data_IF_136600293485
#
_entry.id   IF_136600293485
#
_cell.length_a   1.000
_cell.length_b   1.000
_cell.length_c   1.000
_cell.angle_alpha   90.00
_cell.angle_beta   90.00
_cell.angle_gamma   90.00
#
_symmetry.space_group_name_H-M   'P 1'
#
loop_
_entity.id
_entity.type
_entity.pdbx_description
1 polymer ?
#
# COMPACT_ATOMS: atom_id res chain seq x y z
N UNK A 1 15.71 -5.63 -21.46
CA UNK A 1 16.78 -4.57 -20.17
C UNK A 1 17.79 -5.55 -19.61
N UNK A 2 18.13 -6.57 -20.18
CA UNK A 2 19.31 -7.60 -19.74
C UNK A 2 18.80 -8.48 -18.53
N UNK A 3 20.17 -9.37 -17.93
CA UNK A 3 20.14 -10.01 -16.73
C UNK A 3 20.17 -8.86 -15.60
N UNK A 4 19.35 -9.24 -14.48
CA UNK A 4 19.39 -8.14 -13.21
C UNK A 4 20.60 -8.81 -12.51
N UNK A 5 21.91 -8.15 -12.24
CA UNK A 5 23.08 -8.31 -11.59
C UNK A 5 22.32 -8.73 -10.03
N UNK A 6 21.63 -8.41 -9.32
CA UNK A 6 21.43 -8.38 -7.94
C UNK A 6 20.30 -8.12 -7.42
N UNK A 7 19.85 -9.35 -7.07
CA UNK A 7 18.71 -9.96 -6.84
C UNK A 7 18.48 -9.88 -5.23
N UNK A 8 17.08 -9.84 -4.68
CA UNK A 8 16.93 -9.67 -3.16
C UNK A 8 15.55 -10.54 -3.50
N UNK A 9 15.33 -11.76 -2.71
CA UNK A 9 14.15 -12.50 -2.40
C UNK A 9 13.46 -12.58 -0.93
N UNK A 10 12.20 -12.18 -0.21
CA UNK A 10 12.06 -12.17 0.73
C UNK A 10 10.91 -12.67 0.90
N UNK A 11 10.88 -13.84 1.55
CA UNK A 11 9.77 -14.90 1.28
C UNK A 11 10.10 -16.15 0.95
N UNK A 12 8.75 -17.13 0.94
CA UNK A 12 9.31 -18.61 -0.17
C UNK A 12 8.97 -18.57 -1.34
N UNK A 13 7.74 -18.15 -1.51
CA UNK A 13 7.42 -17.75 -2.84
C UNK A 13 8.25 -17.05 -3.39
N UNK A 14 9.05 -15.56 -3.02
CA UNK A 14 9.95 -15.14 -3.99
C UNK A 14 10.80 -16.13 -4.20
N UNK A 15 11.68 -16.65 -3.47
CA UNK A 15 13.16 -17.22 -3.29
C UNK A 15 12.76 -18.50 -4.77
N UNK A 16 11.71 -19.55 -4.08
CA UNK A 16 10.87 -20.21 -5.88
C UNK A 16 10.86 -19.13 -7.58
N UNK A 17 10.24 -17.98 -6.91
CA UNK A 17 10.60 -17.41 -8.48
C UNK A 17 11.73 -16.92 -8.64
N UNK A 18 12.90 -16.93 -7.92
CA UNK A 18 14.40 -16.86 -8.39
C UNK A 18 14.57 -18.11 -8.41
N UNK A 19 14.29 -19.30 -8.24
CA UNK A 19 15.05 -20.78 -8.43
C UNK A 19 14.67 -20.60 -9.99
N UNK A 20 13.40 -20.39 -10.36
CA UNK A 20 12.78 -20.90 -11.15
C UNK A 20 14.02 -19.82 -12.63
N UNK A 21 13.74 -18.52 -12.22
CA UNK A 21 14.67 -17.33 -13.49
C UNK A 21 15.46 -17.70 -13.55
N UNK A 22 16.57 -18.49 -12.46
CA UNK A 22 18.05 -19.10 -12.56
C UNK A 22 17.79 -20.48 -13.67
N UNK A 23 16.57 -21.34 -13.71
CA UNK A 23 16.62 -22.28 -14.06
C UNK A 23 16.29 -21.93 -15.74
N UNK A 24 15.88 -21.03 -15.68
CA UNK A 24 15.16 -20.49 -17.25
C UNK A 24 16.19 -19.98 -17.74
N UNK A 25 16.96 -19.52 -17.35
CA UNK A 25 18.77 -18.59 -17.31
C UNK A 25 19.56 -19.83 -17.98
N UNK A 26 19.96 -20.45 -17.28
CA UNK A 26 20.74 -21.54 -17.40
C UNK A 26 20.12 -22.47 -18.66
N UNK A 27 18.77 -23.13 -18.75
CA UNK A 27 18.29 -23.68 -20.26
C UNK A 27 18.29 -23.23 -21.28
N UNK A 28 18.28 -21.59 -20.95
CA UNK A 28 18.31 -20.45 -22.77
C UNK A 28 20.01 -20.04 -23.29
N UNK A 29 21.31 -20.96 -22.65
CA UNK A 29 22.29 -20.70 -22.99
C UNK A 29 22.83 -19.80 -24.39
N UNK A 30 21.73 -19.40 -25.20
CA UNK A 30 21.89 -18.57 -26.00
C UNK A 30 21.67 -17.25 -26.05
N UNK A 31 21.41 -16.64 -25.03
CA UNK A 31 21.18 -15.67 -24.20
C UNK A 31 22.12 -14.70 -23.84
N UNK A 32 22.78 -13.80 -25.40
CA UNK A 32 23.71 -13.14 -24.73
C UNK A 32 23.96 -11.43 -24.18
N UNK A 33 23.06 -11.39 -23.50
CA UNK A 33 22.99 -10.62 -22.75
C UNK A 33 24.31 -9.65 -22.13
N UNK A 34 24.55 -8.38 -23.15
CA UNK A 34 25.68 -7.67 -22.91
C UNK A 34 25.72 -6.50 -22.06
N UNK A 35 24.37 -6.12 -21.39
CA UNK A 35 24.18 -4.84 -21.04
C UNK A 35 22.77 -5.27 -20.07
N UNK A 36 22.52 -4.77 -18.90
CA UNK A 36 21.56 -4.39 -18.10
C UNK A 36 21.30 -3.07 -17.81
N UNK A 37 20.05 -2.62 -17.93
CA UNK A 37 19.23 -1.03 -18.03
C UNK A 37 18.16 -1.40 -16.21
N UNK A 38 18.86 -1.98 -15.57
CA UNK A 38 17.83 -2.82 -14.14
C UNK A 38 18.99 -3.36 -13.40
N UNK A 39 19.66 -2.43 -12.39
CA UNK A 39 20.89 -3.52 -11.32
C UNK A 39 20.14 -4.12 -10.29
N UNK A 40 18.97 -3.77 -9.93
CA UNK A 40 18.54 -4.20 -8.47
C UNK A 40 16.79 -4.80 -8.54
N UNK A 41 16.83 -6.02 -8.27
CA UNK A 41 15.15 -6.96 -8.28
C UNK A 41 14.71 -6.84 -6.93
N UNK A 42 13.98 -6.63 -6.13
CA UNK A 42 13.27 -6.71 -5.12
C UNK A 42 11.89 -8.02 -5.37
N UNK A 43 12.33 -8.90 -4.72
CA UNK A 43 11.09 -10.21 -5.20
C UNK A 43 10.73 -10.30 -3.55
N UNK A 44 9.29 -10.07 -3.29
CA UNK A 44 8.63 -10.24 -1.55
C UNK A 44 7.24 -10.85 -2.11
N UNK A 45 7.20 -11.54 -1.08
CA UNK A 45 6.18 -12.00 -0.92
C UNK A 45 4.41 -11.40 -0.10
N UNK A 46 3.40 -11.16 -0.52
CA UNK A 46 2.19 -10.70 0.09
C UNK A 46 2.25 -11.15 1.56
N UNK A 47 2.94 -12.28 2.06
CA UNK A 47 3.01 -13.00 3.41
C UNK A 47 3.54 -12.57 4.59
N UNK A 48 4.99 -11.48 3.76
CA UNK A 48 5.61 -10.90 4.77
C UNK A 48 5.14 -9.89 5.40
N UNK A 49 3.79 -9.59 4.78
CA UNK A 49 3.08 -8.06 5.74
C UNK A 49 1.71 -8.05 5.03
N UNK A 50 0.70 -8.71 6.22
CA UNK A 50 -0.13 -8.95 5.88
C UNK A 50 -0.88 -7.54 6.75
N UNK A 51 -0.16 -6.70 7.06
CA UNK A 51 -0.68 -5.58 8.20
C UNK A 51 -1.11 -3.98 7.33
N UNK A 52 0.03 -3.84 6.45
CA UNK A 52 -0.23 -2.82 5.37
C UNK A 52 -1.69 -3.00 4.55
N UNK A 53 -1.92 -4.12 4.02
CA UNK A 53 -2.66 -4.41 3.06
C UNK A 53 -4.56 -4.82 4.03
N UNK A 54 -4.67 -4.08 5.40
CA UNK A 54 -5.51 -3.68 6.33
C UNK A 54 -5.58 -2.58 6.88
N UNK A 55 -4.60 -1.52 6.64
CA UNK A 55 -4.28 -0.21 7.14
C UNK A 55 -5.44 0.50 5.97
N UNK A 56 -6.34 1.35 6.64
CA UNK A 56 -6.62 2.92 5.98
C UNK A 56 -5.86 3.28 4.97
N UNK A 57 -6.15 3.50 3.71
CA UNK A 57 -5.29 4.17 3.17
C UNK A 57 -5.28 6.03 3.18
N UNK A 58 -4.55 6.81 2.86
CA UNK A 58 -4.94 8.16 3.49
C UNK A 58 -4.27 8.92 2.42
N UNK A 59 -3.87 8.33 1.07
CA UNK A 59 -3.51 9.39 -0.43
C UNK A 59 -4.51 8.83 -0.81
N UNK A 60 -4.39 9.56 -1.86
CA UNK A 60 -5.72 10.13 -3.23
C UNK A 60 -6.24 8.67 -4.13
N UNK A 61 -4.83 8.39 -4.40
CA UNK A 61 -5.14 7.23 -5.04
C UNK A 61 -5.79 5.77 -4.85
N UNK A 62 -5.05 5.48 -3.59
CA UNK A 62 -5.29 4.71 -3.01
C UNK A 62 -6.85 4.83 -2.22
N UNK A 63 -7.75 6.11 -1.78
CA UNK A 63 -8.59 6.19 -1.28
C UNK A 63 -9.73 6.32 -2.62
N UNK A 64 -9.38 6.79 -3.76
CA UNK A 64 -10.17 6.51 -5.14
C UNK A 64 -10.45 5.02 -5.29
N UNK A 65 -9.19 4.20 -5.07
CA UNK A 65 -8.99 2.69 -5.24
C UNK A 65 -10.86 2.34 -4.00
N UNK A 66 -10.30 2.34 -3.17
CA UNK A 66 -11.00 2.03 -1.62
C UNK A 66 -12.77 2.43 -2.02
N UNK A 67 -12.86 3.62 -2.19
CA UNK A 67 -13.97 4.06 -2.45
C UNK A 67 -15.03 3.63 -4.00
N UNK A 68 -14.03 4.34 -5.05
CA UNK A 68 -14.54 3.40 -6.68
C UNK A 68 -14.39 2.35 -7.17
N UNK A 69 -12.58 1.94 -6.78
CA UNK A 69 -12.40 0.46 -7.40
C UNK A 69 -11.42 1.32 -9.13
N UNK A 70 -10.38 0.79 -8.81
CA UNK A 70 -10.07 1.15 -10.22
C UNK A 70 -9.72 -0.33 -11.19
N UNK A 71 -9.90 -0.63 -12.17
CA UNK A 71 -9.67 -1.46 -13.01
C UNK A 71 -8.90 -0.98 -14.67
N UNK A 72 -7.55 -1.86 -14.25
CA UNK A 72 -7.06 -1.37 -15.90
C UNK A 72 -6.56 0.22 -15.68
N UNK A 73 -6.65 1.06 -14.85
CA UNK A 73 -6.16 2.39 -14.94
C UNK A 73 -7.17 2.92 -15.36
N UNK A 74 -8.66 2.38 -15.01
CA UNK A 74 -10.01 3.28 -15.68
C UNK A 74 -10.84 3.19 -14.33
N UNK A 75 -11.20 4.04 -13.73
CA UNK A 75 -12.19 4.57 -13.16
C UNK A 75 -13.70 4.91 -13.61
N UNK A 76 -14.48 4.60 -12.76
CA UNK A 76 -15.95 4.84 -13.53
C UNK A 76 -16.83 5.98 -12.09
N UNK A 77 -17.28 6.69 -12.77
CA UNK A 77 -18.08 7.83 -11.37
C UNK A 77 -19.43 8.02 -11.84
N UNK A 78 -19.73 7.91 -10.90
CA UNK A 78 -21.29 8.00 -11.57
C UNK A 78 -22.27 9.86 -11.14
N UNK A 79 -23.09 9.50 -11.12
CA UNK A 79 -23.73 10.77 -10.82
C UNK A 79 -23.56 11.99 -9.09
N UNK A 80 -23.00 11.09 -8.34
CA UNK A 80 -22.46 11.85 -7.11
C UNK A 80 -21.63 12.64 -7.11
N UNK A 81 -20.83 11.80 -8.00
CA UNK A 81 -19.42 12.82 -8.43
C UNK A 81 -19.34 13.94 -9.69
N UNK A 82 -20.04 13.44 -10.45
CA UNK A 82 -20.14 14.37 -11.98
C UNK A 82 -21.38 15.38 -12.06
N UNK A 83 -22.60 15.09 -11.17
CA UNK A 83 -23.87 15.73 -11.54
C UNK A 83 -24.52 15.39 -12.49
N UNK A 84 -23.61 14.42 -13.36
CA UNK A 84 -24.41 14.37 -14.74
C UNK A 84 -25.55 12.77 -14.80
N UNK A 85 -26.71 12.76 -15.18
CA UNK A 85 -27.33 11.49 -15.30
C UNK A 85 -26.83 10.05 -15.65
N UNK A 86 -25.02 10.33 -16.45
CA UNK A 86 -24.87 9.20 -17.05
C UNK A 86 -23.36 8.70 -16.49
N UNK A 87 -22.76 7.43 -16.20
CA UNK A 87 -21.46 7.19 -15.73
C UNK A 87 -20.88 7.79 -17.02
N UNK A 88 -19.80 8.71 -15.94
CA UNK A 88 -18.73 8.91 -16.82
C UNK A 88 -17.03 8.30 -15.86
N UNK A 89 -16.75 7.75 -17.39
CA UNK A 89 -15.70 6.84 -17.37
C UNK A 89 -14.12 7.41 -18.00
N UNK A 90 -13.06 7.80 -16.49
CA UNK A 90 -12.18 8.47 -17.06
C UNK A 90 -10.68 7.21 -16.66
N UNK A 91 -9.43 7.95 -17.17
CA UNK A 91 -7.93 6.93 -17.64
C UNK A 91 -7.65 7.90 -16.91
N UNK A 92 -7.08 6.54 -15.69
CA UNK A 92 -6.02 7.46 -15.03
C UNK A 92 -4.41 7.09 -15.19
N UNK A 93 -3.86 8.58 -15.72
CA UNK A 93 -2.45 8.46 -15.99
C UNK A 93 -1.63 9.83 -15.86
N UNK A 94 -0.51 10.04 -15.93
CA UNK A 94 0.33 10.91 -16.18
C UNK A 94 -0.11 11.53 -16.79
N UNK A 95 -1.17 11.54 -18.24
CA UNK A 95 -1.03 12.56 -18.85
C UNK A 95 -2.09 13.94 -18.54
N UNK A 96 -2.92 13.13 -17.13
CA UNK A 96 -3.28 14.33 -16.13
C UNK A 96 -2.87 14.94 -15.22
N UNK A 97 -2.47 16.12 -15.70
CA UNK A 97 -0.85 16.99 -14.15
C UNK A 97 -1.90 17.07 -13.44
N UNK A 98 -3.25 17.56 -13.26
CA UNK A 98 -3.76 17.34 -11.96
C UNK A 98 -3.77 16.19 -11.50
N UNK A 99 -4.34 14.87 -11.67
CA UNK A 99 -4.35 13.47 -11.43
C UNK A 99 -2.65 13.71 -10.90
N UNK A 100 -1.66 13.56 -11.56
CA UNK A 100 -0.51 12.89 -11.49
C UNK A 100 0.32 13.53 -10.36
N UNK A 101 -0.10 15.15 -9.84
CA UNK A 101 0.44 15.85 -9.15
C UNK A 101 -0.66 15.92 -7.33
N UNK A 102 -1.49 15.26 -7.43
CA UNK A 102 -2.38 14.75 -6.56
C UNK A 102 -2.38 13.16 -5.83
N UNK A 103 -1.45 12.26 -7.31
CA UNK A 103 -2.50 10.97 -6.73
C UNK A 103 -1.57 10.57 -5.35
N UNK A 104 -0.34 10.83 -5.03
CA UNK A 104 0.99 10.28 -4.13
C UNK A 104 0.48 11.44 -2.73
N UNK A 105 -0.25 12.25 -2.95
CA UNK A 105 -0.16 13.54 -1.87
C UNK A 105 -1.23 12.65 -0.73
N UNK A 106 -1.28 13.02 0.90
CA UNK A 106 -2.03 12.64 2.08
C UNK A 106 -3.23 13.79 1.69
N UNK A 107 -4.30 12.34 1.90
CA UNK A 107 -5.51 13.27 1.46
C UNK A 107 -5.83 14.57 2.08
N UNK A 108 -5.72 14.57 3.41
CA UNK A 108 -6.10 15.96 3.97
C UNK A 108 -5.50 17.34 3.47
N UNK A 109 -4.49 17.08 2.24
CA UNK A 109 -4.06 18.62 1.66
C UNK A 109 -4.46 18.86 0.27
N UNK A 110 -5.11 17.43 -0.46
CA UNK A 110 -5.81 17.05 -1.77
C UNK A 110 -6.93 18.50 -2.16
N UNK A 111 -7.55 18.11 -1.20
CA UNK A 111 -8.57 19.53 -1.75
C UNK A 111 -8.03 20.96 -1.48
N UNK A 112 -7.32 21.72 -0.64
CA UNK A 112 -6.94 22.59 -0.24
C UNK A 112 -6.14 22.68 -1.85
N UNK A 113 -5.24 22.15 -2.08
CA UNK A 113 -4.50 21.97 -3.45
C UNK A 113 -5.53 22.46 -4.94
N UNK A 114 -6.45 20.80 -4.65
CA UNK A 114 -7.62 21.25 -5.85
C UNK A 114 -8.05 22.63 -6.22
N UNK A 115 -8.59 23.19 -4.77
CA UNK A 115 -9.28 24.46 -4.85
C UNK A 115 -8.37 25.91 -4.96
N UNK A 116 -6.42 25.65 -4.70
CA UNK A 116 -5.72 26.67 -5.68
C UNK A 116 -5.53 26.69 -6.67
N UNK A 117 -5.59 25.22 -7.63
CA UNK A 117 -6.01 25.17 -8.88
C UNK A 117 -6.90 25.45 -9.58
N UNK A 118 -8.36 25.40 -8.79
CA UNK A 118 -9.21 26.23 -9.55
C UNK A 118 -9.35 27.39 -9.43
N UNK A 119 -8.81 28.45 -8.19
CA UNK A 119 -8.67 29.63 -8.69
C UNK A 119 -7.05 30.36 -9.77
N UNK A 120 -6.36 29.36 -10.07
CA UNK A 120 -5.44 29.51 -10.55
C UNK A 120 -6.14 29.67 -12.41
N UNK A 121 -7.09 28.10 -12.53
CA UNK A 121 -7.80 28.09 -13.83
C UNK A 121 -8.90 29.23 -13.97
N UNK A 122 -9.40 29.83 -13.22
CA UNK A 122 -10.41 30.86 -13.17
C UNK A 122 -9.18 32.25 -13.60
N UNK A 123 -8.61 32.41 -13.10
CA UNK A 123 -7.69 33.69 -13.89
C UNK A 123 -7.14 33.42 -14.82
N UNK A 124 -6.91 32.38 -15.45
CA UNK A 124 -6.61 32.18 -16.88
C UNK A 124 -7.91 32.15 -18.14
N UNK A 125 -8.70 31.84 -17.33
CA UNK A 125 -10.24 31.83 -18.07
C UNK A 125 -10.53 33.37 -18.55
N UNK A 126 -10.22 33.77 -17.04
CA UNK A 126 -10.56 35.59 -17.47
C UNK A 126 -10.15 36.50 -18.63
N UNK A 127 -8.88 35.68 -18.97
CA UNK A 127 -7.87 36.48 -19.96
C UNK A 127 -8.56 36.67 -21.29
N UNK A 128 -9.24 35.45 -21.62
CA UNK A 128 -10.86 35.91 -22.25
C UNK A 128 -10.95 37.35 -22.44
N UNK A 129 -11.48 37.77 -21.25
CA UNK A 129 -12.05 39.11 -21.45
C UNK A 129 -10.99 40.24 -21.62
N UNK A 130 -9.93 40.13 -21.64
CA UNK A 130 -9.04 40.96 -21.89
C UNK A 130 -8.27 40.95 -23.41
N UNK A 131 -9.03 39.90 -24.33
CA UNK A 131 -8.84 39.86 -25.53
C UNK A 131 -8.90 41.37 -26.48
N UNK A 132 -8.28 41.70 -27.00
CA UNK A 132 -8.45 43.06 -27.34
C UNK A 132 -8.60 42.68 -29.58
N UNK A 133 -8.12 41.97 -30.00
CA UNK A 133 -7.74 41.91 -31.66
C UNK A 133 -8.55 40.21 -31.61
N UNK A 134 -9.06 40.84 -33.31
CA UNK A 134 -9.61 39.08 -33.78
C UNK A 134 -8.76 37.96 -33.70
N UNK A 135 -7.29 38.69 -34.19
CA UNK A 135 -6.31 37.22 -34.40
C UNK A 135 -6.72 36.41 -32.96
N UNK A 136 -6.03 37.46 -32.02
CA UNK A 136 -6.20 36.87 -30.41
C UNK A 136 -7.67 35.77 -30.17
N UNK A 137 -8.20 36.53 -30.51
CA UNK A 137 -9.47 36.02 -30.04
C UNK A 137 -9.58 34.43 -30.99
N UNK A 138 -9.48 34.28 -32.17
CA UNK A 138 -9.06 33.62 -32.90
C UNK A 138 -8.17 32.63 -32.36
N UNK A 139 -7.01 32.89 -32.02
CA UNK A 139 -5.96 31.76 -31.30
C UNK A 139 -6.51 31.22 -29.76
N UNK A 140 -6.95 32.21 -29.35
CA UNK A 140 -7.70 31.71 -28.08
C UNK A 140 -8.76 30.16 -28.04
N UNK A 141 -10.16 30.36 -28.98
CA UNK A 141 -10.81 29.56 -29.15
C UNK A 141 -10.36 28.61 -30.25
N UNK A 142 -9.24 28.37 -30.90
CA UNK A 142 -8.61 26.94 -31.72
C UNK A 142 -7.76 26.63 -30.29
N UNK A 143 -7.08 27.15 -29.94
CA UNK A 143 -5.88 26.03 -29.22
C UNK A 143 -5.94 26.48 -27.63
N UNK A 144 -6.58 27.47 -27.01
CA UNK A 144 -6.02 27.35 -26.06
C UNK A 144 -7.76 26.95 -25.19
N UNK A 145 -8.87 27.44 -25.37
CA UNK A 145 -9.98 27.55 -25.04
C UNK A 145 -10.09 25.51 -24.86
N UNK A 146 -9.64 24.96 -26.00
CA UNK A 146 -10.32 23.60 -25.84
C UNK A 146 -9.41 22.47 -24.22
N UNK A 147 -7.74 23.13 -24.41
CA UNK A 147 -7.37 22.43 -23.15
C UNK A 147 -7.68 23.14 -22.11
N UNK A 148 -8.38 24.05 -21.57
CA UNK A 148 -8.75 24.85 -20.76
C UNK A 148 -9.87 24.44 -20.46
N UNK A 149 -10.70 23.72 -21.29
CA UNK A 149 -12.54 23.57 -20.90
C UNK A 149 -11.97 21.70 -20.72
N UNK A 150 -10.94 21.20 -21.16
CA UNK A 150 -10.72 19.69 -20.54
C UNK A 150 -9.93 19.85 -19.28
N UNK A 151 -9.05 20.54 -18.93
CA UNK A 151 -8.32 20.59 -17.18
C UNK A 151 -9.27 21.37 -16.49
N UNK A 152 -10.75 21.86 -16.86
CA UNK A 152 -11.45 22.75 -16.25
C UNK A 152 -12.67 21.23 -15.76
N UNK A 153 -12.73 20.19 -17.01
CA UNK A 153 -13.60 19.19 -16.74
C UNK A 153 -12.66 17.99 -15.58
N UNK A 154 -11.44 17.87 -15.67
CA UNK A 154 -10.71 17.25 -14.85
C UNK A 154 -10.77 17.23 -13.58
N UNK A 155 -10.42 18.57 -13.30
CA UNK A 155 -10.53 19.58 -12.23
C UNK A 155 -11.75 19.46 -11.08
N UNK A 156 -12.94 19.73 -11.81
CA UNK A 156 -14.34 19.46 -11.31
C UNK A 156 -14.23 17.78 -10.95
N UNK A 157 -13.73 16.82 -11.64
CA UNK A 157 -14.10 15.60 -11.59
C UNK A 157 -13.72 14.88 -10.09
N UNK A 158 -12.20 15.52 -10.50
CA UNK A 158 -11.65 14.82 -8.88
C UNK A 158 -12.27 15.94 -7.54
N UNK A 159 -12.55 17.34 -7.92
CA UNK A 159 -13.42 18.02 -6.59
C UNK A 159 -14.32 16.99 -6.29
N UNK A 160 -15.49 16.42 -7.24
CA UNK A 160 -16.17 15.89 -6.73
C UNK A 160 -15.99 14.08 -6.32
N UNK A 161 -14.86 13.73 -6.58
CA UNK A 161 -14.47 12.30 -5.92
C UNK A 161 -14.05 12.52 -4.67
N UNK A 162 -13.24 13.97 -4.40
CA UNK A 162 -12.99 14.35 -3.19
C UNK A 162 -14.09 14.24 -2.24
N UNK A 163 -15.24 15.09 -2.55
CA UNK A 163 -16.47 15.62 -1.90
C UNK A 163 -16.92 13.88 -1.19
N UNK A 164 -17.45 13.07 -2.22
CA UNK A 164 -18.10 11.77 -2.06
C UNK A 164 -17.11 10.84 -1.11
N UNK A 165 -15.77 10.97 -1.42
CA UNK A 165 -14.60 10.23 -0.49
C UNK A 165 -15.17 10.85 0.65
N UNK A 166 -14.89 12.11 1.16
CA UNK A 166 -15.30 12.82 2.23
C UNK A 166 -16.33 12.59 3.31
N UNK A 167 -17.43 12.50 2.04
CA UNK A 167 -18.90 11.63 2.15
C UNK A 167 -18.89 10.60 3.00
N UNK A 168 -18.40 9.46 2.63
CA UNK A 168 -18.39 8.62 2.95
C UNK A 168 -17.94 8.16 3.81
N UNK A 169 -16.44 8.45 4.13
CA UNK A 169 -15.75 8.31 5.43
C UNK A 169 -16.48 9.46 6.55
N UNK A 170 -16.41 10.33 6.10
CA UNK A 170 -17.71 11.39 7.30
C UNK A 170 -19.17 10.89 7.95
N UNK A 171 -19.59 9.54 7.14
CA UNK A 171 -21.03 8.95 7.98
C UNK A 171 -20.69 8.05 8.34
N UNK A 172 -19.58 7.25 8.67
CA UNK A 172 -19.01 6.27 9.37
C UNK A 172 -18.31 6.96 10.81
N UNK A 173 -18.34 6.44 11.97
CA UNK A 173 -17.87 6.74 12.86
C UNK A 173 -15.75 6.67 13.01
N UNK A 174 -15.85 6.99 11.62
CA UNK A 174 -14.49 6.73 10.88
C UNK A 174 -13.32 7.74 11.60
N UNK A 175 -13.21 8.88 12.62
CA UNK A 175 -12.59 9.00 13.71
C UNK A 175 -11.77 8.06 14.90
N UNK A 176 -13.26 7.86 15.36
CA UNK A 176 -12.81 6.71 16.34
C UNK A 176 -12.36 5.24 16.04
N UNK A 177 -12.67 4.87 14.37
CA UNK A 177 -12.17 3.36 14.03
C UNK A 177 -10.92 3.89 13.84
N UNK A 178 -10.22 5.07 12.99
CA UNK A 178 -8.55 5.69 12.81
C UNK A 178 -8.29 4.93 14.05
N UNK A 179 -8.66 5.59 15.33
CA UNK A 179 -8.14 6.15 16.21
C UNK A 179 -8.02 4.71 17.19
N UNK A 180 -8.54 3.51 16.76
CA UNK A 180 -8.26 2.18 17.13
C UNK A 180 -7.32 1.46 16.15
N UNK A 181 -7.53 1.93 14.99
CA UNK A 181 -6.33 0.96 14.16
C UNK A 181 -5.29 1.75 14.52
N UNK A 182 -4.93 3.07 14.47
CA UNK A 182 -3.51 3.41 15.29
C UNK A 182 -2.93 2.32 16.52
N UNK A 183 -4.08 2.49 17.38
CA UNK A 183 -3.57 2.06 18.68
C UNK A 183 -3.35 0.27 18.46
N UNK A 184 -4.28 0.09 17.88
CA UNK A 184 -3.87 -1.42 17.48
C UNK A 184 -2.48 -1.47 16.59
N UNK A 185 -1.88 -0.74 15.65
CA UNK A 185 -0.60 -0.54 15.41
C UNK A 185 0.04 -0.55 16.40
N UNK A 186 0.07 0.58 17.36
CA UNK A 186 0.85 0.77 18.09
C UNK A 186 1.57 0.07 19.52
N UNK A 187 0.29 -0.87 19.20
CA UNK A 187 0.11 -2.01 20.51
C UNK A 187 -0.55 -1.93 21.92
N UNK A 188 -0.97 -0.38 22.10
CA UNK A 188 -1.32 0.32 23.26
C UNK A 188 -3.03 -0.24 23.23
N UNK A 189 -3.42 0.08 24.09
CA UNK A 189 -5.11 0.05 24.70
C UNK A 189 -5.65 -1.32 24.72
N UNK A 190 -5.38 -2.23 24.58
CA UNK A 190 -6.24 -3.46 24.13
C UNK A 190 -7.38 -3.64 24.45
N UNK A 191 -7.45 -3.65 25.92
CA UNK A 191 -8.63 -3.46 26.19
C UNK A 191 -9.96 -2.53 26.02
N UNK A 192 -9.69 -1.57 25.32
CA UNK A 192 -10.29 -0.55 24.47
C UNK A 192 -10.83 -0.65 23.69
N UNK A 193 -9.78 -1.11 22.87
CA UNK A 193 -9.50 -1.91 21.13
C UNK A 193 -10.56 -2.97 21.38
N UNK A 194 -10.26 -3.81 21.97
CA UNK A 194 -11.32 -5.21 21.71
C UNK A 194 -12.53 -5.05 22.25
N UNK A 195 -13.05 -3.78 23.23
CA UNK A 195 -14.24 -2.94 23.26
C UNK A 195 -15.31 -2.25 22.15
N UNK A 196 -14.09 -1.21 21.58
CA UNK A 196 -14.79 -1.09 20.25
C UNK A 196 -15.35 -2.06 19.12
N UNK A 197 -14.09 -2.79 18.88
CA UNK A 197 -14.40 -4.41 18.27
C UNK A 197 -15.60 -4.84 18.69
N UNK A 198 -15.88 -4.95 19.29
CA UNK A 198 -16.93 -5.90 20.47
C UNK A 198 -18.68 -4.74 19.77
N UNK A 199 -18.33 -3.50 20.13
CA UNK A 199 -19.50 -2.50 19.81
C UNK A 199 -19.54 -2.93 18.44
N UNK A 200 -18.69 -2.56 17.24
CA UNK A 200 -18.82 -2.52 15.98
C UNK A 200 -19.53 -4.11 15.68
N UNK A 201 -19.44 -4.77 16.43
CA UNK A 201 -20.60 -6.37 16.30
C UNK A 201 -21.94 -6.47 16.57
N UNK A 202 -21.46 -5.43 17.54
CA UNK A 202 -23.48 -5.25 18.11
C UNK A 202 -23.97 -4.33 17.53
N UNK A 203 -23.70 -3.28 16.70
CA UNK A 203 -24.06 -2.52 15.91
C UNK A 203 -24.29 -3.08 14.96
N UNK A 204 -24.05 -4.07 14.52
CA UNK A 204 -24.03 -5.04 13.24
C UNK A 204 -23.57 -4.14 11.83
N UNK A 205 -22.38 -3.58 12.79
CA UNK A 205 -21.25 -2.87 10.93
C UNK A 205 -20.58 -4.00 10.12
N UNK A 206 -20.17 -2.90 8.99
CA UNK A 206 -19.73 -4.12 8.20
C UNK A 206 -18.84 -5.44 8.61
N UNK A 207 -19.27 -6.83 7.85
CA UNK A 207 -18.55 -7.69 8.70
C UNK A 207 -16.89 -7.82 7.84
N UNK A 208 -16.77 -7.06 6.77
CA UNK A 208 -15.28 -6.69 6.22
C UNK A 208 -14.68 -5.61 7.53
N UNK A 209 -15.33 -4.67 7.87
CA UNK A 209 -14.66 -3.71 8.24
C UNK A 209 -14.63 -4.22 9.87
N UNK A 210 -14.94 -5.43 10.31
CA UNK A 210 -14.80 -5.74 11.93
C UNK A 210 -13.49 -7.12 11.93
N UNK A 211 -14.64 -7.71 10.64
CA UNK A 211 -12.81 -8.95 10.52
C UNK A 211 -11.64 -7.94 10.67
N UNK A 212 -11.35 -6.90 9.63
CA UNK A 212 -10.36 -5.92 9.49
C UNK A 212 -9.83 -6.01 10.48
N UNK A 213 -10.43 -5.50 11.69
CA UNK A 213 -10.31 -4.86 13.01
C UNK A 213 -9.34 -6.09 13.88
N UNK A 214 -10.32 -7.19 14.02
CA UNK A 214 -10.04 -8.51 14.58
C UNK A 214 -8.89 -9.13 14.01
N UNK A 215 -8.51 -8.93 12.56
CA UNK A 215 -7.46 -9.00 11.84
C UNK A 215 -6.11 -8.56 12.44
N UNK A 216 -6.20 -7.21 12.19
CA UNK A 216 -5.08 -6.52 12.77
C UNK A 216 -4.75 -6.60 14.41
N UNK A 217 -6.00 -6.89 14.70
CA UNK A 217 -5.40 -7.18 16.31
C UNK A 217 -4.53 -8.31 16.79
N UNK A 218 -5.22 -9.68 15.41
CA UNK A 218 -4.36 -10.98 15.86
C UNK A 218 -2.82 -10.87 15.44
N UNK A 219 -2.75 -9.81 14.07
CA UNK A 219 -1.57 -9.74 13.12
C UNK A 219 -0.35 -8.97 14.43
N UNK A 220 -0.59 -7.93 14.97
CA UNK A 220 0.14 -6.65 16.13
C UNK A 220 0.09 -7.72 17.30
N UNK A 221 -0.76 -8.48 17.76
CA UNK A 221 -0.08 -9.01 19.12
C UNK A 221 0.38 -10.66 19.04
N UNK A 222 0.28 -10.89 17.57
CA UNK A 222 1.27 -12.56 17.49
C UNK A 222 0.21 -13.44 17.96
N UNK A 223 -1.18 -13.16 17.43
CA UNK A 223 -2.23 -13.98 18.38
C UNK A 223 -2.93 -13.43 19.10
N UNK A 224 -4.64 -14.16 18.95
CA UNK A 224 -5.30 -13.32 20.24
C UNK A 224 -4.92 -14.28 21.38
N UNK A 225 -5.33 -14.09 22.45
CA UNK A 225 -5.56 -15.09 23.69
C UNK A 225 -6.73 -16.34 23.26
N UNK A 226 -6.96 -17.25 23.87
CA UNK A 226 -8.07 -18.38 23.89
C UNK A 226 -9.23 -18.04 24.19
N UNK A 227 -9.38 -16.72 24.98
CA UNK A 227 -10.47 -16.22 25.59
C UNK A 227 -11.04 -15.29 24.53
N UNK A 228 -10.48 -14.77 23.96
CA UNK A 228 -10.44 -13.15 23.33
C UNK A 228 -11.04 -13.77 21.89
N UNK A 229 -10.10 -14.98 21.61
CA UNK A 229 -10.39 -15.39 19.93
C UNK A 229 -12.14 -16.40 20.31
N UNK A 230 -12.17 -17.22 21.55
CA UNK A 230 -13.40 -17.37 21.25
C UNK A 230 -14.93 -16.50 21.41
N UNK A 231 -14.44 -15.52 22.25
CA UNK A 231 -15.21 -14.37 22.51
C UNK A 231 -15.51 -13.83 21.34
N UNK A 232 -14.96 -12.98 20.20
CA UNK A 232 -14.93 -12.45 19.03
C UNK A 232 -15.56 -12.77 18.18
N UNK A 233 -15.31 -14.15 18.00
CA UNK A 233 -15.56 -15.41 17.10
C UNK A 233 -17.07 -15.72 16.79
N UNK A 234 -17.38 -15.71 18.57
CA UNK A 234 -19.12 -16.28 19.25
C UNK A 234 -19.66 -15.02 18.63
N UNK A 235 -19.70 -13.81 18.81
CA UNK A 235 -20.05 -12.58 18.92
C UNK A 235 -20.41 -12.51 17.17
N UNK A 236 -19.02 -12.53 16.41
CA UNK A 236 -19.66 -12.27 15.31
C UNK A 236 -20.49 -13.60 14.71
N UNK A 237 -19.97 -14.44 14.96
CA UNK A 237 -21.14 -15.87 14.32
C UNK A 237 -22.55 -15.56 14.54
N UNK A 238 -22.56 -14.75 15.72
CA UNK A 238 -24.21 -14.38 16.29
C UNK A 238 -24.89 -13.22 15.30
N UNK A 239 -24.00 -12.54 15.20
CA UNK A 239 -24.34 -11.29 14.42
C UNK A 239 -23.83 -11.30 13.21
N UNK A 240 -23.87 -11.83 12.30
CA UNK A 240 -23.60 -11.57 11.05
C UNK A 240 -23.63 -12.91 10.60
N UNK A 241 -23.79 -13.89 11.31
CA UNK A 241 -24.38 -15.27 10.11
C UNK A 241 -23.48 -16.58 10.52
N UNK A 242 -23.63 -17.89 10.86
CA UNK A 242 -22.83 -19.15 11.27
C UNK A 242 -22.13 -19.70 9.78
N UNK A 243 -22.37 -19.12 8.33
CA UNK A 243 -21.59 -19.25 7.32
C UNK A 243 -20.13 -18.85 7.57
N UNK A 244 -20.00 -18.16 8.18
CA UNK A 244 -18.97 -17.03 8.33
C UNK A 244 -17.72 -17.58 9.15
N UNK A 245 -17.95 -19.29 9.76
CA UNK A 245 -17.36 -20.20 10.23
C UNK A 245 -16.65 -21.08 9.01
N UNK A 246 -16.92 -20.69 7.85
CA UNK A 246 -15.81 -21.11 6.61
C UNK A 246 -14.61 -20.17 6.68
N UNK A 247 -15.09 -18.73 6.81
CA UNK A 247 -14.27 -17.07 6.75
C UNK A 247 -13.42 -17.28 7.40
N UNK A 248 -13.54 -17.81 9.33
CA UNK A 248 -12.76 -17.86 10.17
C UNK A 248 -11.94 -19.31 10.18
N UNK A 249 -12.24 -20.13 9.46
CA UNK A 249 -11.08 -21.26 8.92
C UNK A 249 -10.23 -20.93 8.21
N UNK A 250 -10.45 -19.81 6.96
CA UNK A 250 -10.08 -19.37 5.83
C UNK A 250 -8.92 -18.54 6.64
N UNK A 251 -9.20 -17.54 7.01
CA UNK A 251 -8.24 -16.48 8.04
C UNK A 251 -7.68 -17.25 9.07
N UNK A 252 -7.93 -17.83 10.03
CA UNK A 252 -6.97 -18.81 10.37
C UNK A 252 -5.45 -19.76 9.91
N UNK A 253 -6.26 -20.51 8.65
CA UNK A 253 -5.19 -21.03 7.61
C UNK A 253 -4.21 -20.35 6.78
N UNK A 254 -4.55 -19.02 6.97
CA UNK A 254 -3.81 -17.97 6.45
C UNK A 254 -3.19 -16.81 7.51
N UNK A 255 -3.26 -17.05 8.93
CA UNK A 255 -2.24 -16.48 9.62
C UNK A 255 -2.75 -14.80 10.06
N UNK A 256 -4.53 -14.47 9.42
CA UNK A 256 -4.87 -13.76 9.91
C UNK A 256 -5.10 -13.17 11.31
N UNK A 257 -6.30 -14.63 11.48
CA UNK A 257 -6.62 -14.48 12.85
C UNK A 257 -6.31 -15.62 13.47
N UNK A 258 -5.59 -15.71 14.49
CA UNK A 258 -4.97 -16.93 14.72
C UNK A 258 -5.09 -17.16 17.03
N UNK A 259 -4.87 -17.86 17.29
CA UNK A 259 -4.79 -18.58 18.81
C UNK A 259 -3.45 -18.23 19.20
N UNK A 260 -3.02 -17.61 20.29
CA UNK A 260 -1.64 -17.41 20.83
C UNK A 260 -1.58 -19.32 21.28
N UNK A 261 -0.71 -19.76 20.81
CA UNK A 261 -0.32 -21.09 21.46
C UNK A 261 0.21 -21.12 22.86
N UNK A 262 -0.20 -21.81 23.87
CA UNK A 262 -0.40 -21.90 25.27
C UNK A 262 1.39 -22.76 25.23
N UNK A 263 1.75 -22.23 25.63
CA UNK A 263 3.73 -23.06 26.08
C UNK A 263 3.48 -24.40 26.77
N UNK A 264 2.57 -25.58 26.19
CA UNK A 264 3.03 -26.57 26.86
C UNK A 264 4.34 -27.02 26.68
N UNK A 265 4.60 -27.57 27.45
CA UNK A 265 6.25 -28.13 26.85
C UNK A 265 6.31 -28.95 26.02
N UNK A 266 7.71 -28.59 24.98
CA UNK A 266 8.23 -28.57 23.89
C UNK A 266 8.30 -30.53 23.57
N UNK A 267 7.33 -30.88 23.64
CA UNK A 267 6.95 -32.51 22.90
C UNK A 267 7.68 -32.25 21.97
N UNK A 268 8.62 -32.60 21.29
CA UNK A 268 9.24 -33.07 19.79
C UNK A 268 8.22 -33.54 18.60
N UNK A 269 7.50 -32.90 18.73
CA UNK A 269 6.61 -33.62 17.86
C UNK A 269 7.45 -33.35 16.32
N UNK A 270 7.11 -34.12 15.43
CA UNK A 270 8.04 -34.55 14.31
C UNK A 270 6.51 -34.00 13.37
N UNK A 271 5.96 -33.14 13.33
CA UNK A 271 5.18 -32.46 12.98
C UNK A 271 5.76 -31.80 11.26
N UNK A 272 5.32 -32.21 10.46
CA UNK A 272 5.69 -30.40 9.41
C UNK A 272 5.49 -29.94 9.87
N UNK A 273 6.85 -28.79 9.00
CA UNK A 273 6.60 -27.16 9.99
C UNK A 273 4.95 -26.61 9.20
N UNK A 274 4.26 -25.82 10.40
CA UNK A 274 2.94 -25.48 9.70
C UNK A 274 2.58 -24.49 8.84
N UNK A 275 2.11 -25.03 7.47
CA UNK A 275 1.69 -24.33 6.18
C UNK A 275 1.56 -22.63 6.88
N UNK A 276 1.02 -22.45 7.67
CA UNK A 276 0.54 -20.96 8.26
C UNK A 276 1.94 -20.12 8.81
N UNK A 277 2.29 -19.21 8.50
CA UNK A 277 3.54 -18.48 9.03
C UNK A 277 2.70 -17.73 10.35
N UNK A 278 3.63 -17.51 11.41
CA UNK A 278 3.14 -16.79 12.68
C UNK A 278 3.50 -15.20 12.31
N UNK A 279 3.21 -14.71 12.66
CA UNK A 279 3.24 -12.90 12.49
C UNK A 279 4.33 -13.06 13.66
N UNK A 280 5.30 -11.53 13.50
CA UNK A 280 6.20 -11.51 13.90
C UNK A 280 6.61 -9.86 14.02
N UNK A 281 4.97 -9.23 14.17
CA UNK A 281 5.32 -7.81 14.23
C UNK A 281 5.65 -6.81 15.29
N UNK A 282 5.88 -7.65 16.36
CA UNK A 282 6.25 -6.70 17.73
C UNK A 282 7.44 -6.72 17.77
N UNK A 283 8.15 -8.05 17.37
CA UNK A 283 9.73 -7.48 17.03
C UNK A 283 10.43 -6.69 15.76
N UNK A 284 9.52 -7.12 14.65
CA UNK A 284 9.77 -6.55 13.35
C UNK A 284 9.44 -5.11 12.85
N UNK A 285 8.47 -4.61 14.02
CA UNK A 285 8.30 -3.27 14.78
C UNK A 285 9.77 -2.45 15.24
N UNK A 286 9.78 -2.89 16.20
CA UNK A 286 10.79 -2.84 17.25
C UNK A 286 12.43 -2.54 16.27
N UNK A 287 12.63 -3.30 15.35
CA UNK A 287 13.96 -3.78 14.91
C UNK A 287 13.78 -2.75 13.35
N UNK A 288 12.76 -2.57 13.54
CA UNK A 288 12.59 -1.72 11.35
C UNK A 288 11.83 -0.34 12.12
N UNK A 289 11.94 0.17 13.06
CA UNK A 289 10.93 0.92 13.26
C UNK A 289 9.01 1.05 12.65
N UNK A 290 8.83 0.07 12.77
CA UNK A 290 7.57 0.48 11.66
C UNK A 290 5.99 1.55 12.15
N UNK A 291 6.25 1.32 13.41
CA UNK A 291 5.53 2.21 14.11
C UNK A 291 6.30 3.43 14.42
N UNK A 292 6.32 4.46 14.27
CA UNK A 292 7.31 5.79 14.05
C UNK A 292 7.13 6.18 15.52
N UNK A 293 8.02 6.21 16.67
CA UNK A 293 7.71 6.95 17.57
C UNK A 293 7.15 8.89 17.90
N UNK A 294 6.35 8.67 17.60
CA UNK A 294 5.37 10.06 17.98
C UNK A 294 6.25 11.23 18.71
N UNK A 295 7.15 12.00 18.39
CA UNK A 295 7.34 12.71 19.30
C UNK A 295 6.99 14.32 18.64
N UNK A 296 6.59 14.69 17.60
CA UNK A 296 6.04 15.86 17.07
C UNK A 296 5.22 15.58 16.00
N UNK A 297 4.47 16.69 15.25
CA UNK A 297 3.30 16.57 14.57
C UNK A 297 3.95 15.95 13.08
N UNK A 298 3.76 15.10 12.34
CA UNK A 298 4.02 15.04 10.97
C UNK A 298 3.85 15.37 10.13
N UNK A 299 4.70 16.46 9.48
CA UNK A 299 4.26 17.39 8.35
C UNK A 299 3.79 16.08 7.02
N UNK A 300 2.33 16.22 7.26
CA UNK A 300 1.46 15.54 6.21
C UNK A 300 1.21 16.40 4.83
N UNK A 301 2.11 17.70 4.98
CA UNK A 301 2.24 18.61 3.57
C UNK A 301 3.14 18.03 2.83
N UNK A 302 4.44 18.19 3.40
CA UNK A 302 5.81 17.99 3.53
C UNK A 302 6.48 16.46 3.96
N UNK A 303 6.06 15.38 3.95
CA UNK A 303 6.56 14.31 4.86
C UNK A 303 7.84 13.66 4.20
N UNK A 304 8.75 13.44 5.27
CA UNK A 304 10.18 13.62 5.75
C UNK A 304 10.21 11.44 5.51
N UNK A 305 9.13 10.71 5.63
CA UNK A 305 8.81 9.32 5.75
C UNK A 305 7.95 8.47 5.49
N UNK A 306 8.23 7.33 4.77
CA UNK A 306 7.20 6.35 4.08
C UNK A 306 5.70 6.32 4.95
N UNK A 307 5.70 6.00 6.17
CA UNK A 307 4.71 6.10 6.87
C UNK A 307 3.44 7.18 6.85
N UNK A 308 3.68 8.69 6.14
CA UNK A 308 2.60 9.16 5.93
C UNK A 308 1.56 8.70 4.76
N UNK A 309 1.68 7.87 4.33
CA UNK A 309 0.88 7.10 3.48
C UNK A 309 -0.46 6.44 4.62
N UNK A 310 -0.19 6.42 5.97
CA UNK A 310 -0.67 5.76 6.61
C UNK A 310 -1.01 6.95 8.20
N UNK A 311 -0.98 8.08 7.54
CA UNK A 311 -1.01 9.54 8.36
C UNK A 311 0.10 9.78 9.58
N UNK A 312 1.22 8.72 9.31
CA UNK A 312 2.02 8.32 10.32
C UNK A 312 2.18 7.30 11.56
N UNK A 313 1.36 6.74 11.27
CA UNK A 313 0.72 5.59 12.08
C UNK A 313 1.64 4.52 12.09
N UNK A 314 1.77 4.07 10.95
CA UNK A 314 2.74 3.25 10.61
C UNK A 314 3.59 3.06 9.03
N UNK A 315 4.54 2.19 8.55
CA UNK A 315 5.47 2.38 7.55
C UNK A 315 5.42 0.68 7.22
N UNK A 316 4.70 0.80 5.29
CA UNK A 316 4.50 -0.35 5.30
C UNK A 316 6.15 -1.20 5.31
N UNK A 317 5.92 -2.66 5.68
CA UNK A 317 7.41 -3.26 5.73
C UNK A 317 7.62 -3.55 4.51
N UNK A 318 7.19 -4.08 3.77
CA UNK A 318 7.69 -4.11 2.07
C UNK A 318 8.84 -3.02 2.01
N UNK A 319 8.21 -2.08 2.00
CA UNK A 319 8.67 -0.40 1.70
C UNK A 319 9.87 -0.32 2.09
N UNK A 320 9.63 -0.48 3.70
CA UNK A 320 10.59 -0.57 4.88
C UNK A 320 11.74 -0.98 4.52
N UNK A 321 11.86 -2.10 3.98
CA UNK A 321 12.72 -3.11 3.87
C UNK A 321 13.68 -2.73 2.45
N UNK A 322 13.04 -2.37 1.79
CA UNK A 322 13.68 -1.42 0.23
C UNK A 322 14.48 -0.14 0.62
N UNK A 323 13.94 0.42 1.78
CA UNK A 323 14.54 1.48 1.67
C UNK A 323 15.83 1.62 2.14
N UNK A 324 15.39 0.40 3.13
CA UNK A 324 16.98 0.50 4.08
C UNK A 324 17.86 -0.19 3.52
N UNK A 325 17.38 -1.41 2.54
CA UNK A 325 18.69 -2.01 1.61
C UNK A 325 18.87 -1.06 0.34
N UNK A 326 18.39 -0.23 0.10
CA UNK A 326 18.92 1.02 -0.99
C UNK A 326 19.95 1.96 -0.32
N UNK A 327 19.16 2.01 0.94
CA UNK A 327 20.56 3.28 2.11
C UNK A 327 21.80 2.50 2.30
N UNK A 328 21.46 1.46 2.73
CA UNK A 328 22.79 0.99 3.36
C UNK A 328 23.61 0.30 2.64
N UNK A 329 23.48 -0.17 1.43
CA UNK A 329 24.07 -1.25 0.34
C UNK A 329 24.48 -2.78 1.07
N UNK A 330 23.92 -3.15 2.24
CA UNK A 330 24.18 -4.47 2.68
C UNK A 330 23.07 -4.75 3.18
N UNK A 331 22.82 -6.34 3.49
CA UNK A 331 22.07 -7.08 4.21
C UNK A 331 22.51 -7.27 5.69
N UNK A 332 23.78 -6.83 5.80
CA UNK A 332 24.18 -7.12 7.52
C UNK A 332 23.24 -6.38 8.48
N UNK A 333 22.78 -7.02 9.57
CA UNK A 333 21.71 -6.96 10.10
C UNK A 333 20.73 -7.00 9.84
N UNK A 334 20.21 -7.85 8.98
CA UNK A 334 18.61 -7.78 8.50
C UNK A 334 18.30 -9.64 8.55
N UNK A 335 19.33 -10.37 8.84
CA UNK A 335 19.26 -11.68 8.92
C UNK A 335 18.54 -12.14 9.38
N UNK A 336 18.09 -11.67 10.44
CA UNK A 336 16.68 -12.23 11.99
C UNK A 336 15.55 -11.80 11.12
N UNK A 337 15.53 -10.36 10.42
CA UNK A 337 14.48 -9.80 9.78
C UNK A 337 14.35 -10.75 8.92
N UNK A 338 14.77 -11.58 7.59
CA UNK A 338 14.64 -12.35 6.47
C UNK A 338 14.06 -13.60 7.67
N UNK A 339 14.96 -13.98 8.52
CA UNK A 339 14.78 -15.09 9.13
C UNK A 339 12.60 -14.84 9.65
N UNK A 340 12.35 -13.63 10.06
CA UNK A 340 10.88 -13.61 10.79
C UNK A 340 10.18 -13.41 9.18
N UNK A 341 10.66 -13.19 8.20
CA UNK A 341 10.04 -13.10 6.93
C UNK A 341 9.91 -14.02 6.01
N UNK A 342 10.08 -15.16 6.89
CA UNK A 342 10.19 -16.32 5.92
C UNK A 342 11.07 -16.80 5.10
N UNK A 343 12.04 -16.21 5.27
CA UNK A 343 13.46 -15.96 4.14
C UNK A 343 13.98 -15.02 3.30
N UNK A 344 15.37 -14.54 3.64
CA UNK A 344 15.62 -13.51 2.82
C UNK A 344 17.23 -14.39 1.99
N UNK A 345 17.08 -14.12 0.60
CA UNK A 345 18.49 -14.92 -0.19
C UNK A 345 18.53 -13.77 -0.95
N UNK A 346 19.84 -13.32 -1.60
CA UNK A 346 20.44 -12.55 -1.98
C UNK A 346 21.60 -13.22 -3.12
N UNK A 347 21.43 -12.78 -4.19
CA UNK A 347 22.72 -12.96 -5.17
C UNK A 347 22.98 -11.78 -5.84
N UNK A 348 24.19 -11.38 -5.43
CA UNK A 348 25.01 -9.99 -5.77
C UNK A 348 26.09 -10.23 -6.52
N UNK A 349 25.94 -9.57 -7.63
CA UNK A 349 26.91 -9.72 -8.38
C UNK A 349 27.91 -8.65 -8.74
N UNK A 350 26.89 -7.34 -8.64
CA UNK A 350 27.80 -6.10 -8.59
C UNK A 350 27.31 -5.53 -7.40
N UNK A 351 28.72 -4.60 -6.79
CA UNK A 351 28.98 -4.33 -5.51
C UNK A 351 28.59 -2.74 -5.84
N UNK A 352 27.32 -1.85 -5.20
CA UNK A 352 27.19 -0.53 -5.23
C UNK A 352 27.47 0.00 -4.53
N UNK A 353 29.58 0.28 -4.69
CA UNK A 353 30.07 1.64 -4.02
C UNK A 353 29.64 2.71 -4.33
N UNK A 354 28.64 3.13 -3.62
CA UNK A 354 28.34 4.90 -3.09
C UNK A 354 27.27 4.73 -2.81
N UNK A 355 27.69 4.85 -1.54
CA UNK A 355 26.95 5.73 -0.40
C UNK A 355 27.85 6.20 1.22
N UNK A 356 28.62 5.37 1.25
CA UNK A 356 29.47 5.62 2.02
C UNK A 356 30.46 6.84 2.07
N UNK A 357 30.06 7.85 2.67
CA UNK A 357 31.41 8.76 3.43
C UNK A 357 32.78 8.56 3.15
N UNK A 358 33.25 8.96 1.97
CA UNK A 358 35.02 9.02 2.01
C UNK A 358 35.28 8.09 1.01
N UNK A 359 36.15 8.80 0.09
CA UNK A 359 36.85 8.87 -1.05
C UNK A 359 35.78 8.38 -2.36
N UNK A 360 36.67 9.57 -3.39
CA UNK A 360 36.30 9.58 -5.04
C UNK A 360 35.05 8.79 -5.01
N UNK A 361 33.93 8.68 -5.35
CA UNK A 361 32.64 8.00 -5.98
C UNK A 361 33.44 7.45 -7.30
N UNK A 362 33.48 5.93 -7.50
CA UNK A 362 33.50 5.36 -8.88
C UNK A 362 32.20 5.92 -9.75
N UNK A 363 32.01 6.45 -10.77
CA UNK A 363 31.42 6.37 -11.53
C UNK A 363 30.27 5.26 -11.68
N UNK A 364 29.14 5.29 -11.11
CA UNK A 364 28.05 4.24 -10.45
C UNK A 364 27.48 4.09 -11.83
N UNK A 365 26.86 2.84 -12.16
CA UNK A 365 26.52 2.57 -13.35
C UNK A 365 24.76 3.35 -13.40
N UNK A 366 24.59 4.01 -14.26
CA UNK A 366 22.97 4.21 -14.14
C UNK A 366 22.36 3.26 -14.08
N UNK A 367 22.27 2.62 -14.45
CA UNK A 367 21.14 1.08 -14.45
C UNK A 367 20.95 0.68 -13.09
N UNK A 368 22.34 1.08 -12.33
CA UNK A 368 22.28 0.80 -10.63
C UNK A 368 21.15 1.66 -9.50
N UNK A 369 21.00 2.43 -10.44
CA UNK A 369 19.98 3.42 -9.62
C UNK A 369 18.55 2.84 -10.15
N UNK A 370 17.93 2.00 -11.05
CA UNK A 370 17.06 1.38 -11.36
C UNK A 370 16.60 -0.13 -10.55
N UNK A 371 15.72 0.02 -10.12
CA UNK A 371 15.36 -0.54 -8.76
C UNK A 371 13.60 -1.69 -9.39
N UNK A 372 13.71 -2.93 -9.43
CA UNK A 372 12.67 -3.41 -10.03
C UNK A 372 12.23 -3.84 -8.27
N UNK A 373 10.83 -3.30 -8.34
CA UNK A 373 10.39 -4.38 -7.23
C UNK A 373 8.88 -5.08 -7.29
N UNK A 374 9.48 -6.37 -7.19
CA UNK A 374 8.05 -7.11 -7.54
C UNK A 374 6.87 -8.08 -6.32
N UNK A 375 5.91 -7.33 -6.13
CA UNK A 375 4.97 -7.74 -5.11
C UNK A 375 3.96 -9.42 -5.51
N UNK A 376 4.75 -10.51 -4.71
CA UNK A 376 3.69 -11.76 -5.37
C UNK A 376 2.72 -11.71 -4.10
N UNK A 377 1.75 -11.63 -4.43
CA UNK A 377 0.23 -11.70 -3.70
C UNK A 377 -0.36 -10.29 -3.62
N UNK A 378 0.31 -9.51 -4.34
CA UNK A 378 -0.56 -8.13 -4.66
C UNK A 378 0.03 -7.05 -3.76
N UNK A 379 0.27 -5.78 -3.98
CA UNK A 379 0.33 -4.60 -3.64
C UNK A 379 -0.61 -3.40 -3.41
N UNK A 380 -0.71 -2.45 -2.87
CA UNK A 380 -1.43 -1.87 -2.71
C UNK A 380 -1.15 -0.33 -2.98
N UNK A 381 -1.84 0.62 -3.54
CA UNK A 381 -1.81 2.04 -3.92
C UNK A 381 -1.10 2.84 -3.06
N UNK A 382 -0.74 3.00 -1.79
CA UNK A 382 -0.53 3.21 -0.33
C UNK A 382 1.10 2.92 -0.67
N UNK A 383 1.27 1.43 -0.62
CA UNK A 383 2.88 1.09 -0.94
C UNK A 383 3.40 1.60 -2.08
N UNK A 384 2.88 1.71 -3.51
CA UNK A 384 3.23 2.08 -4.51
C UNK A 384 3.81 3.83 -4.63
N UNK A 385 2.88 4.13 -3.77
CA UNK A 385 2.84 5.79 -3.39
C UNK A 385 4.12 6.04 -2.36
N UNK A 386 4.26 5.39 -1.03
CA UNK A 386 5.28 4.94 -0.63
C UNK A 386 7.11 4.65 -1.15
N UNK A 387 7.10 3.92 -1.97
CA UNK A 387 7.69 3.30 -3.22
C UNK A 387 8.29 4.48 -3.83
N UNK A 388 6.97 5.30 -4.47
CA UNK A 388 7.32 6.70 -5.25
C UNK A 388 7.98 7.96 -4.57
N UNK A 389 7.33 8.18 -3.06
CA UNK A 389 8.39 8.44 -2.19
C UNK A 389 10.36 8.43 -2.17
N UNK A 390 10.14 6.84 -1.94
CA UNK A 390 11.48 6.74 -1.75
C UNK A 390 12.28 6.69 -2.91
N UNK A 391 11.71 6.84 -3.95
CA UNK A 391 12.75 6.77 -5.63
C UNK A 391 12.75 8.02 -5.30
N UNK A 392 11.76 9.17 -5.24
CA UNK A 392 12.17 10.44 -4.82
C UNK A 392 13.30 11.07 -4.23
N UNK A 393 13.19 10.30 -2.85
CA UNK A 393 13.59 10.88 -1.79
C UNK A 393 15.35 10.31 -1.68
N UNK A 394 15.54 9.44 -2.56
CA UNK A 394 17.28 8.57 -2.34
C UNK A 394 17.59 8.82 -3.86
N UNK A 395 16.74 9.54 -5.14
CA UNK A 395 17.03 10.14 -6.38
C UNK A 395 17.30 8.85 -7.03
N UNK A 396 16.36 7.56 -6.96
CA UNK A 396 16.87 6.71 -7.59
C UNK A 396 15.43 6.39 -8.18
N UNK A 397 15.04 5.15 -8.98
CA UNK A 397 13.84 4.97 -10.24
C UNK A 397 13.20 3.52 -9.98
N UNK A 398 12.34 3.60 -8.72
CA UNK A 398 11.22 2.18 -8.97
C UNK A 398 10.75 1.99 -9.92
N UNK A 399 10.85 0.89 -10.37
CA UNK A 399 9.78 0.27 -10.79
C UNK A 399 8.77 -0.88 -10.13
N UNK A 400 7.26 -0.64 -9.97
CA UNK A 400 6.89 -1.77 -8.98
C UNK A 400 6.33 -2.74 -10.58
N UNK A 401 6.12 -3.83 -9.80
CA UNK A 401 5.19 -5.11 -10.39
C UNK A 401 4.81 -5.64 -9.24
N UNK A 402 3.26 -6.49 -9.77
CA UNK A 402 2.60 -6.72 -8.79
C UNK A 402 1.49 -7.96 -9.33
N UNK A 403 1.48 -9.50 -8.96
CA UNK A 403 0.74 -10.21 -9.14
C UNK A 403 -1.23 -9.35 -9.67
N UNK A 404 -1.08 -9.03 -8.40
CA UNK A 404 -2.83 -8.10 -8.54
C UNK A 404 -2.47 -6.69 -7.72
N UNK A 405 -3.33 -5.25 -8.10
CA UNK A 405 -3.38 -4.48 -6.85
C UNK A 405 -4.57 -4.73 -5.79
N UNK A 406 -4.51 -4.71 -4.97
CA UNK A 406 -5.08 -4.54 -3.78
C UNK A 406 -5.97 -3.94 -3.15
N UNK A 407 -6.79 -3.93 -2.15
CA UNK A 407 -7.00 -2.82 -1.62
C UNK A 407 -7.65 -4.04 0.13
N UNK A 408 -7.83 -2.94 0.69
CA UNK A 408 -7.81 -3.40 2.68
C UNK A 408 -9.36 -4.36 2.18
N UNK A 409 -10.70 -3.82 1.41
CA UNK A 409 -11.60 -4.54 1.11
C UNK A 409 -11.62 -5.78 -0.21
N UNK A 410 -10.89 -5.90 -1.02
CA UNK A 410 -10.55 -6.77 -1.96
C UNK A 410 -9.46 -7.46 -1.33
N UNK A 411 -8.87 -7.16 -0.10
CA UNK A 411 -7.62 -8.49 0.24
C UNK A 411 -8.45 -9.37 1.24
N UNK A 412 -9.76 -9.06 2.12
CA UNK A 412 -10.51 -9.41 2.77
C UNK A 412 -12.01 -10.02 1.90
N UNK A 413 -12.32 -9.88 0.76
CA UNK A 413 -13.74 -10.14 0.53
C UNK A 413 -13.68 -11.35 -0.28
N UNK A 414 -12.20 -11.53 -0.64
CA UNK A 414 -12.11 -12.71 -1.57
C UNK A 414 -11.70 -14.04 -0.32
N UNK A 415 -11.24 -13.70 0.93
CA UNK A 415 -11.62 -14.50 1.98
C UNK A 415 -13.09 -15.21 2.96
N UNK A 416 -14.12 -14.28 2.51
CA UNK A 416 -14.67 -14.33 3.28
C UNK A 416 -16.12 -15.07 2.41
N UNK A 417 -16.69 -16.10 3.38
CA UNK A 417 -18.01 -16.98 2.68
C UNK A 417 -18.80 -15.86 2.29
N UNK A 418 -19.77 -16.20 1.03
CA UNK A 418 -20.25 -15.23 0.24
C UNK A 418 -21.84 -16.55 0.69
N UNK A 419 -22.62 -15.67 1.06
CA UNK A 419 -24.15 -16.81 1.48
C UNK A 419 -24.45 -17.27 -0.13
N UNK A 420 -25.08 -18.22 0.46
CA UNK A 420 -25.47 -19.15 -0.96
C UNK A 420 -27.19 -18.47 -2.02
N UNK A 421 -26.69 -18.04 -2.58
CA UNK A 421 -27.64 -17.68 -3.41
C UNK A 421 -28.93 -17.75 -3.78
#
# INVERSE_FOLDING_TARGET
>A
FGKIPNVYSIGRGSKMVYDLMQTMFETHKERKDTKYHIGQLFIMDRDIDLVSPLCSPMTYEALLNETFGIDCSMITFDSSVTGDSKDFKMLLTNQDEIYSQIRDRHFSHVFSYLSGKAKDLQVIYSKKNSLKTVGDMKEYVANELRVLKHQQKLLSTHIGACEVIMKTKGKTDFEEYIKTEHSLLEGTDTKENIAYIEECIHKQSSPLLTLRLISMLSLTQEGLTPRDYKSLKTQFLHSHGFEHLVTFFNLKKLGLITEQEVAQGAVRSIRPPPLTRKSHYLTLNRKLSLVPKQSDDIDLKNPNDISYVFSGAYSPLPCKLVEQIITRDTLIGLEDVGRMCGGLHSDLKVKNRGLGAGKVAPVMDPAMRVVLVYFLGGCTYSEISALRFIAKYHGVKIIVATTAIITSNSFLDVLMEKPAR
#
